data_IF_736918079486
#
_entry.id   IF_736918079486
#
_cell.length_a   1.000
_cell.length_b   1.000
_cell.length_c   1.000
_cell.angle_alpha   90.00
_cell.angle_beta   90.00
_cell.angle_gamma   90.00
#
_symmetry.space_group_name_H-M   'P 1'
#
loop_
_entity.id
_entity.type
_entity.pdbx_description
1 polymer ?
#
# COMPACT_ATOMS: atom_id res chain seq x y z
N UNK A 1 -8.81 -2.07 -6.47
CA UNK A 1 -8.36 -1.24 -6.03
C UNK A 1 -7.15 -1.70 -5.32
N UNK A 2 -5.64 -1.11 -5.73
CA UNK A 2 -4.80 -2.15 -5.18
C UNK A 2 -4.17 -1.97 -3.66
N UNK A 3 -5.06 -0.57 -3.01
CA UNK A 3 -4.36 -0.09 -2.19
C UNK A 3 -5.97 0.37 -1.32
N UNK A 4 -5.69 0.23 0.17
CA UNK A 4 -6.90 -0.18 1.44
C UNK A 4 -6.49 0.70 2.47
N UNK A 5 -6.93 1.79 3.50
CA UNK A 5 -6.20 2.36 4.29
C UNK A 5 -6.90 1.56 5.46
N UNK A 6 -6.35 1.46 6.56
CA UNK A 6 -7.15 1.04 7.91
C UNK A 6 -7.42 2.70 8.71
N UNK A 7 -8.39 2.67 9.04
CA UNK A 7 -8.58 3.87 9.02
C UNK A 7 -8.69 4.22 11.35
N UNK A 8 -8.39 2.90 11.67
CA UNK A 8 -8.18 2.61 13.28
C UNK A 8 -6.55 3.16 13.33
N UNK A 9 -5.85 2.62 12.59
CA UNK A 9 -4.22 2.55 12.66
C UNK A 9 -3.65 4.16 12.05
N UNK A 10 -4.26 4.42 10.98
CA UNK A 10 -4.14 5.74 9.96
C UNK A 10 -4.00 6.60 10.61
N UNK A 11 -3.41 7.91 11.17
CA UNK A 11 -3.30 8.88 11.76
C UNK A 11 -3.28 10.27 10.31
N UNK A 12 -3.48 9.90 9.33
CA UNK A 12 -3.46 11.08 8.56
C UNK A 12 -2.01 11.59 8.06
N UNK A 13 -1.17 11.56 8.64
CA UNK A 13 0.02 11.99 8.13
C UNK A 13 0.63 12.30 6.64
N UNK A 14 -0.23 11.85 5.98
CA UNK A 14 0.09 12.04 4.44
C UNK A 14 1.38 11.39 3.71
N UNK A 15 2.52 10.55 4.48
CA UNK A 15 3.36 10.28 3.95
C UNK A 15 3.37 9.71 2.96
N UNK A 16 2.51 8.47 2.61
CA UNK A 16 1.67 8.09 1.49
C UNK A 16 1.50 9.15 -0.04
N UNK A 17 1.44 10.19 0.43
CA UNK A 17 0.51 11.30 -0.50
C UNK A 17 2.48 11.48 -1.15
N UNK A 18 3.08 12.01 -0.23
CA UNK A 18 4.66 12.08 -0.46
C UNK A 18 5.56 11.28 -1.07
N UNK A 19 5.34 9.84 -1.04
CA UNK A 19 6.22 9.21 -1.99
C UNK A 19 5.54 8.28 -2.82
N UNK A 20 4.28 8.77 -3.07
CA UNK A 20 3.41 8.39 -4.06
C UNK A 20 3.98 9.05 -5.65
N UNK A 21 4.98 8.42 -6.77
CA UNK A 21 5.70 9.15 -7.95
C UNK A 21 5.10 9.73 -9.22
N UNK A 22 3.14 9.38 -8.85
CA UNK A 22 1.92 9.61 -9.51
C UNK A 22 1.25 10.36 -9.28
N UNK A 23 1.63 10.67 -7.87
CA UNK A 23 -0.16 11.44 -7.00
C UNK A 23 -0.88 11.00 -7.27
N UNK A 24 -1.20 9.62 -6.67
CA UNK A 24 -2.91 9.21 -7.47
C UNK A 24 -3.59 9.10 -5.44
N UNK A 25 -2.65 10.45 -4.89
CA UNK A 25 -3.56 10.58 -3.27
C UNK A 25 -3.70 12.02 -3.38
N UNK A 26 -4.49 12.49 -1.85
CA UNK A 26 -4.67 13.54 -1.65
C UNK A 26 -4.81 13.59 -0.52
N UNK A 27 -4.17 14.40 0.39
CA UNK A 27 -4.64 14.50 2.05
C UNK A 27 -5.80 15.31 1.88
N UNK A 28 -6.29 14.66 3.23
CA UNK A 28 -7.72 14.60 3.32
C UNK A 28 -7.50 15.31 4.09
N UNK A 29 -9.26 16.38 3.95
CA UNK A 29 -9.86 18.04 4.44
C UNK A 29 -9.91 17.65 5.97
N UNK A 30 -10.39 16.55 7.23
CA UNK A 30 -10.37 16.27 7.88
C UNK A 30 -8.96 15.40 8.45
N UNK A 31 -8.89 16.42 9.73
CA UNK A 31 -7.22 15.70 10.21
C UNK A 31 -7.54 14.53 10.66
N UNK A 32 -6.12 13.53 10.88
CA UNK A 32 -6.62 12.21 11.36
C UNK A 32 -6.93 11.12 10.20
N UNK A 33 -7.49 11.29 9.55
CA UNK A 33 -8.09 10.41 8.48
C UNK A 33 -7.46 10.29 7.49
N UNK A 34 -7.64 8.57 6.83
CA UNK A 34 -6.66 8.31 5.80
C UNK A 34 -6.68 9.10 4.66
N UNK A 35 -5.47 9.28 3.58
CA UNK A 35 -6.08 10.33 2.19
C UNK A 35 -6.82 9.48 1.47
N UNK A 36 -7.64 10.62 0.56
CA UNK A 36 -8.29 10.37 -0.53
C UNK A 36 -7.55 9.64 -1.78
N UNK A 37 -8.13 8.70 -2.25
CA UNK A 37 -7.47 8.02 -3.40
C UNK A 37 -8.30 8.89 -4.98
N UNK A 38 -7.75 9.23 -5.80
CA UNK A 38 -8.41 10.62 -6.37
C UNK A 38 -8.39 9.59 -7.99
N UNK A 39 -7.16 9.00 -8.24
CA UNK A 39 -7.06 8.05 -9.52
C UNK A 39 -6.59 6.75 -9.30
N UNK A 40 -7.18 6.13 -8.87
CA UNK A 40 -7.02 4.49 -8.35
C UNK A 40 -6.40 3.76 -10.12
N UNK A 41 -6.82 3.75 -10.89
CA UNK A 41 -6.32 3.09 -12.37
C UNK A 41 -5.16 3.78 -12.63
N UNK A 42 -4.56 4.52 -12.44
CA UNK A 42 -2.93 5.33 -12.51
C UNK A 42 -2.60 4.76 -11.88
N UNK A 43 -2.58 4.10 -10.47
CA UNK A 43 -1.53 3.07 -9.61
C UNK A 43 -0.39 2.33 -10.19
N UNK A 44 0.65 2.53 -10.25
CA UNK A 44 1.88 1.72 -10.88
C UNK A 44 2.35 0.25 -9.89
N UNK A 45 1.15 0.25 -9.24
CA UNK A 45 1.73 -1.00 -8.36
C UNK A 45 2.97 -1.06 -7.90
N UNK A 46 3.61 -0.22 -7.44
CA UNK A 46 4.98 -0.03 -6.54
C UNK A 46 5.06 -0.10 -5.31
N UNK A 47 4.02 -0.77 -4.58
CA UNK A 47 3.86 -0.98 -2.92
C UNK A 47 4.86 -0.07 -1.92
N UNK A 48 5.35 1.34 -2.70
CA UNK A 48 6.16 2.09 -1.85
C UNK A 48 5.49 2.60 -0.64
N UNK A 49 4.30 3.25 -1.05
CA UNK A 49 2.75 3.65 -0.06
C UNK A 49 2.92 2.62 1.11
N UNK A 50 3.06 1.72 1.22
CA UNK A 50 2.90 0.58 2.01
C UNK A 50 3.80 0.02 2.82
N UNK A 51 5.00 0.05 2.00
CA UNK A 51 6.50 -0.57 2.34
C UNK A 51 6.68 1.06 3.51
N UNK A 52 6.82 2.27 2.95
CA UNK A 52 7.31 3.29 3.40
C UNK A 52 6.37 3.94 4.76
N UNK A 53 4.96 3.10 4.72
CA UNK A 53 4.07 3.71 6.23
C UNK A 53 5.20 3.84 7.14
N UNK A 54 5.19 4.62 8.41
CA UNK A 54 5.35 4.44 9.40
C UNK A 54 4.68 4.26 10.44
N UNK A 55 3.30 3.61 10.26
CA UNK A 55 2.78 2.84 11.06
C UNK A 55 2.13 1.26 10.32
N UNK A 56 2.67 0.28 10.27
CA UNK A 56 2.73 -1.14 10.47
C UNK A 56 1.06 -1.08 10.35
N UNK A 57 0.78 -1.90 8.88
CA UNK A 57 -0.85 -2.25 9.51
C UNK A 57 -1.77 -1.28 8.81
N UNK A 58 -1.65 0.15 8.57
CA UNK A 58 -2.41 1.32 8.29
C UNK A 58 -2.95 1.09 6.93
N UNK A 59 -1.77 0.56 6.23
CA UNK A 59 -2.14 0.59 4.46
C UNK A 59 -1.46 -1.13 4.45
N UNK A 60 -3.16 -1.50 3.78
CA UNK A 60 -2.94 -3.16 3.04
C UNK A 60 -2.90 -2.92 1.55
N UNK A 61 -2.10 -3.35 1.11
CA UNK A 61 -1.84 -3.24 -0.64
C UNK A 61 -1.78 -4.68 -1.26
N UNK A 62 -2.92 -5.03 -2.54
CA UNK A 62 -3.27 -5.95 -2.95
C UNK A 62 -2.39 -6.53 -4.08
N UNK A 63 -1.19 -6.98 -3.85
CA UNK A 63 -0.39 -7.07 -5.36
C UNK A 63 -1.19 -7.52 -6.55
N UNK A 64 -1.47 -7.16 -7.42
CA UNK A 64 -1.68 -7.94 -9.00
C UNK A 64 -1.25 -9.59 -9.06
N UNK A 65 -2.17 -10.12 -9.61
CA UNK A 65 -1.43 -11.72 -9.74
C UNK A 65 -0.30 -12.07 -10.21
N UNK A 66 -0.10 -11.57 -11.78
CA UNK A 66 1.05 -11.38 -11.98
C UNK A 66 2.53 -11.03 -11.23
N UNK A 67 2.61 -10.12 -10.17
CA UNK A 67 3.52 -9.87 -9.45
C UNK A 67 3.16 -10.29 -8.40
N UNK A 68 2.73 -11.15 -7.85
CA UNK A 68 2.68 -11.94 -6.28
C UNK A 68 3.70 -12.63 -6.06
N UNK A 69 4.47 -11.91 -5.29
CA UNK A 69 6.20 -12.95 -4.80
C UNK A 69 5.65 -14.04 -4.26
N UNK A 70 6.49 -15.15 -4.74
CA UNK A 70 6.39 -16.04 -4.01
C UNK A 70 8.31 -16.99 -3.85
N UNK A 71 8.32 -17.57 -3.29
CA UNK A 71 9.91 -18.25 -2.91
C UNK A 71 9.58 -19.90 -2.51
N UNK A 72 10.20 -20.36 -3.05
CA UNK A 72 9.93 -21.66 -2.82
C UNK A 72 11.69 -22.33 -2.05
N UNK A 73 11.47 -22.72 -0.99
CA UNK A 73 12.43 -24.10 0.06
C UNK A 73 12.99 -24.70 -0.93
N UNK A 74 14.65 -24.74 -1.38
CA UNK A 74 15.15 -25.67 -2.48
C UNK A 74 15.09 -27.49 -1.50
N UNK A 75 15.17 -27.09 0.24
CA UNK A 75 15.07 -28.49 0.68
C UNK A 75 14.02 -28.69 1.05
N UNK A 76 13.41 -28.45 1.64
CA UNK A 76 11.64 -29.12 1.67
C UNK A 76 10.46 -28.46 0.59
N UNK A 77 10.83 -28.27 -0.24
CA UNK A 77 9.89 -27.92 -1.30
C UNK A 77 8.67 -27.11 -0.80
N UNK A 78 8.82 -26.50 0.02
CA UNK A 78 7.07 -25.93 0.69
C UNK A 78 7.54 -24.27 -0.30
N UNK A 79 6.43 -24.19 -0.17
CA UNK A 79 5.99 -22.37 -0.99
C UNK A 79 5.73 -21.78 -0.25
N UNK A 80 5.91 -20.54 -0.09
CA UNK A 80 6.05 -19.68 0.45
C UNK A 80 5.01 -18.37 -0.29
N UNK A 81 4.23 -17.66 0.12
CA UNK A 81 3.56 -16.20 -0.60
C UNK A 81 3.94 -14.92 0.22
N UNK A 82 4.27 -13.74 0.18
CA UNK A 82 4.24 -12.68 0.72
C UNK A 82 2.80 -12.01 1.01
#
# INVERSE_FOLDING_TARGET
MPVTFDPEICNGCNHCVEVCSIDVYIPHPQKGKPPIILHPEECWYCGCCATDCPRPGAIRFNWPLQARPYWKNKKTGEIHQL
#
